data_IF_464355765032
#
_entry.id   IF_464355765032
#
_cell.length_a   1.000
_cell.length_b   1.000
_cell.length_c   1.000
_cell.angle_alpha   90.00
_cell.angle_beta   90.00
_cell.angle_gamma   90.00
#
_symmetry.space_group_name_H-M   'P 1'
#
loop_
_entity.id
_entity.type
_entity.pdbx_description
1 polymer ?
#
# COMPACT_ATOMS: atom_id res chain seq x y z
N UNK A 1 8.49 16.03 16.17
CA UNK A 1 8.16 15.41 17.32
C UNK A 1 6.78 14.95 16.91
N UNK A 2 6.67 14.02 17.95
CA UNK A 2 5.75 13.08 17.86
C UNK A 2 5.21 11.92 15.96
N UNK A 3 6.03 10.76 16.36
CA UNK A 3 5.91 9.97 15.38
C UNK A 3 5.67 8.19 15.79
N UNK A 4 4.81 7.51 14.88
CA UNK A 4 4.50 6.06 15.72
C UNK A 4 3.24 5.72 14.70
N UNK A 5 2.96 4.01 14.31
CA UNK A 5 1.84 3.26 14.39
C UNK A 5 1.33 2.91 14.93
N UNK A 6 -0.09 2.50 14.63
CA UNK A 6 -1.00 1.26 15.45
C UNK A 6 -1.09 -0.09 14.50
N UNK A 7 -0.63 -1.30 15.22
CA UNK A 7 -1.18 -2.57 15.33
C UNK A 7 -2.84 -2.85 15.55
N UNK A 8 -3.44 -3.02 15.18
CA UNK A 8 -4.45 -3.69 15.42
C UNK A 8 -5.17 -4.74 15.18
N UNK A 9 -5.80 -5.56 15.83
CA UNK A 9 -6.47 -6.82 15.34
C UNK A 9 -7.37 -6.69 14.24
N UNK A 10 -7.57 -7.85 13.10
CA UNK A 10 -8.19 -7.49 12.59
C UNK A 10 -9.81 -8.02 13.02
N UNK A 11 -10.50 -7.07 12.92
CA UNK A 11 -11.93 -7.39 13.34
C UNK A 11 -12.76 -7.52 12.32
N UNK A 12 -13.83 -8.46 11.92
CA UNK A 12 -15.03 -8.48 11.52
C UNK A 12 -16.28 -8.00 11.75
N UNK A 13 -16.94 -7.40 10.35
CA UNK A 13 -18.64 -6.43 10.98
C UNK A 13 -18.32 -5.41 10.25
N UNK A 14 -19.78 -4.67 10.78
CA UNK A 14 -19.69 -2.94 10.27
C UNK A 14 -20.45 -2.37 11.47
N UNK A 15 -20.17 -1.40 11.29
CA UNK A 15 -20.73 -0.39 12.81
C UNK A 15 -22.42 -0.45 12.23
N UNK A 16 -23.70 -0.28 13.52
CA UNK A 16 -24.38 -0.32 12.82
C UNK A 16 -24.85 0.86 12.86
N UNK A 17 -25.76 0.71 11.53
CA UNK A 17 -26.35 2.24 11.00
C UNK A 17 -26.75 3.89 11.89
N UNK A 18 -27.41 3.20 13.08
CA UNK A 18 -27.91 4.11 14.01
C UNK A 18 -26.48 4.42 14.69
N UNK A 19 -25.14 4.09 15.01
CA UNK A 19 -23.92 3.90 15.87
C UNK A 19 -23.34 4.96 14.70
N UNK A 20 -23.21 4.85 13.59
CA UNK A 20 -22.74 5.85 12.56
C UNK A 20 -23.25 6.84 12.21
N UNK A 21 -24.61 7.29 12.58
CA UNK A 21 -25.12 8.27 12.29
C UNK A 21 -24.92 9.08 13.17
N UNK A 22 -24.43 8.78 14.60
CA UNK A 22 -23.93 9.65 15.64
C UNK A 22 -22.53 9.89 15.62
N UNK A 23 -21.98 8.73 14.99
CA UNK A 23 -20.23 9.19 14.84
C UNK A 23 -20.37 10.17 13.84
N UNK A 24 -21.13 10.24 12.71
CA UNK A 24 -20.70 11.56 11.75
C UNK A 24 -20.74 12.74 12.42
N UNK A 25 -22.24 12.68 13.18
CA UNK A 25 -22.16 14.05 13.84
C UNK A 25 -21.10 14.57 14.81
N UNK A 26 -20.97 13.94 15.64
CA UNK A 26 -19.71 13.97 16.47
C UNK A 26 -18.29 13.86 15.73
N UNK A 27 -18.18 13.40 14.71
CA UNK A 27 -17.03 13.79 14.24
C UNK A 27 -16.85 15.10 13.67
N UNK A 28 -18.42 15.85 12.76
CA UNK A 28 -17.96 16.78 12.38
C UNK A 28 -17.86 17.89 13.64
N UNK A 29 -18.75 17.60 14.45
CA UNK A 29 -18.22 18.67 15.59
C UNK A 29 -16.77 19.20 15.95
N UNK A 30 -16.56 17.92 16.34
CA UNK A 30 -15.03 17.57 16.41
C UNK A 30 -13.95 18.25 15.56
N UNK A 31 -13.62 17.80 14.50
CA UNK A 31 -13.51 18.59 13.46
C UNK A 31 -13.54 20.09 13.18
N UNK A 32 -14.64 20.51 13.52
CA UNK A 32 -15.34 21.96 13.15
C UNK A 32 -14.97 23.17 14.64
N UNK A 33 -14.54 21.87 15.53
CA UNK A 33 -13.99 22.56 16.78
C UNK A 33 -12.02 22.97 16.81
N UNK A 34 -11.66 21.98 16.14
CA UNK A 34 -10.24 21.59 15.44
C UNK A 34 -9.74 22.75 14.53
N UNK A 35 -10.78 23.21 13.55
CA UNK A 35 -10.46 23.80 12.33
C UNK A 35 -10.48 25.38 13.05
N UNK A 36 -11.82 25.68 14.06
CA UNK A 36 -12.13 27.00 14.66
C UNK A 36 -10.58 27.26 15.66
N UNK A 37 -10.09 26.65 16.20
CA UNK A 37 -8.97 26.65 16.97
C UNK A 37 -7.41 26.84 16.36
N UNK A 38 -7.39 26.04 15.33
CA UNK A 38 -6.30 25.97 15.07
C UNK A 38 -6.17 25.91 13.46
N UNK A 39 -7.25 25.76 12.59
CA UNK A 39 -7.17 26.19 11.08
C UNK A 39 -6.81 24.80 10.62
N UNK A 40 -7.09 24.56 9.47
CA UNK A 40 -6.80 23.15 8.57
C UNK A 40 -5.52 22.89 8.92
N UNK A 41 -3.91 23.31 8.85
CA UNK A 41 -3.00 22.54 9.35
C UNK A 41 -3.43 21.81 10.67
N UNK A 42 -3.56 22.50 11.52
CA UNK A 42 -4.05 21.69 13.15
C UNK A 42 -4.50 20.16 12.67
N UNK A 43 -5.75 20.89 11.71
CA UNK A 43 -6.28 19.63 11.69
C UNK A 43 -5.79 18.58 10.68
N UNK A 44 -5.05 18.96 9.91
CA UNK A 44 -4.14 17.63 9.46
C UNK A 44 -3.31 17.02 10.06
N UNK A 45 -2.78 17.90 11.19
CA UNK A 45 -1.06 17.58 11.73
C UNK A 45 -2.30 15.95 13.22
N UNK A 46 -3.30 16.58 13.35
CA UNK A 46 -3.83 15.26 14.31
C UNK A 46 -4.24 14.25 13.58
N UNK A 47 -4.86 14.38 12.42
CA UNK A 47 -5.49 13.07 11.18
C UNK A 47 -4.05 12.22 11.56
N UNK A 48 -2.78 12.70 10.78
CA UNK A 48 -1.51 12.20 10.65
C UNK A 48 -0.55 11.49 12.01
N UNK A 49 -1.24 12.17 13.33
CA UNK A 49 -0.44 11.77 14.23
C UNK A 49 -1.56 10.24 14.86
N UNK A 50 -0.90 9.03 15.08
CA UNK A 50 -1.32 7.76 15.14
C UNK A 50 -2.27 7.74 16.28
N UNK A 51 -1.59 8.20 17.41
CA UNK A 51 -2.22 7.99 19.21
C UNK A 51 -3.25 9.10 19.02
N UNK A 52 -3.29 10.62 18.59
CA UNK A 52 -4.45 11.41 18.15
C UNK A 52 -5.55 10.73 17.43
N UNK A 53 -5.12 10.57 16.56
CA UNK A 53 -6.42 9.11 15.61
C UNK A 53 -6.77 8.37 16.20
N UNK A 54 -6.31 7.20 17.15
CA UNK A 54 -6.89 6.51 17.90
C UNK A 54 -7.60 6.79 18.89
N UNK A 55 -7.59 7.50 19.33
CA UNK A 55 -8.39 8.63 20.36
C UNK A 55 -9.31 9.08 19.71
N UNK A 56 -9.22 9.78 19.41
CA UNK A 56 -10.35 10.31 18.13
C UNK A 56 -11.66 8.57 17.79
N UNK A 57 -11.02 7.93 16.78
CA UNK A 57 -11.92 6.36 16.78
C UNK A 57 -12.43 6.57 18.03
N UNK A 58 -11.36 6.12 19.40
CA UNK A 58 -12.45 5.54 20.58
C UNK A 58 -13.65 6.91 20.57
N UNK A 59 -13.29 8.11 21.21
CA UNK A 59 -14.16 8.85 21.39
C UNK A 59 -15.70 8.80 20.40
N UNK A 60 -15.55 8.51 19.28
CA UNK A 60 -17.10 8.37 17.90
C UNK A 60 -17.19 6.85 18.48
N UNK A 61 -16.55 6.14 19.36
CA UNK A 61 -17.63 4.95 20.20
C UNK A 61 -16.63 3.83 19.35
N UNK A 62 -15.68 3.67 18.91
CA UNK A 62 -14.64 2.54 18.58
C UNK A 62 -14.37 2.00 19.75
N UNK A 63 -13.86 0.42 19.84
CA UNK A 63 -13.08 -0.34 21.20
C UNK A 63 -11.64 0.33 20.66
N UNK A 64 -10.74 0.36 21.12
CA UNK A 64 -9.19 0.79 21.06
C UNK A 64 -8.62 0.09 20.44
N UNK A 65 -8.76 -1.18 20.21
CA UNK A 65 -7.93 -2.50 19.39
C UNK A 65 -8.30 -2.68 18.49
N UNK A 66 -9.69 -1.98 17.61
CA UNK A 66 -10.34 -2.52 16.70
C UNK A 66 -9.78 -1.69 14.91
N UNK A 67 -9.17 -2.95 14.23
CA UNK A 67 -9.09 -2.49 12.62
C UNK A 67 -10.02 -2.00 12.22
N UNK A 68 -11.18 -2.17 12.33
CA UNK A 68 -12.58 -1.56 12.32
C UNK A 68 -12.45 0.04 12.34
N UNK A 69 -11.94 0.72 13.49
CA UNK A 69 -11.94 2.10 13.66
C UNK A 69 -11.14 2.89 12.81
N UNK A 70 -10.15 2.63 12.03
CA UNK A 70 -9.61 3.47 11.23
C UNK A 70 -10.62 3.81 10.02
N UNK A 71 -10.88 2.32 9.28
CA UNK A 71 -12.23 2.41 8.62
C UNK A 71 -13.90 3.40 8.32
N UNK A 72 -14.15 3.39 9.67
CA UNK A 72 -15.31 3.69 10.30
C UNK A 72 -15.48 5.19 10.33
N UNK A 73 -13.97 5.61 11.42
CA UNK A 73 -13.51 7.01 11.83
C UNK A 73 -13.29 7.53 10.80
N UNK A 74 -12.16 7.33 9.10
CA UNK A 74 -12.09 8.54 8.01
C UNK A 74 -14.13 8.33 7.72
N UNK A 75 -14.70 7.16 7.30
CA UNK A 75 -16.04 7.32 6.94
C UNK A 75 -16.66 8.44 7.36
N UNK A 76 -17.27 8.21 9.00
CA UNK A 76 -17.95 9.37 9.63
C UNK A 76 -17.24 10.71 9.39
N UNK A 77 -16.25 10.58 9.34
CA UNK A 77 -15.46 12.40 9.40
C UNK A 77 -15.88 12.55 7.51
N UNK A 78 -15.33 12.03 6.71
CA UNK A 78 -15.92 12.29 5.18
C UNK A 78 -17.42 12.70 5.59
N UNK A 79 -18.24 11.61 5.52
CA UNK A 79 -19.75 12.17 5.67
C UNK A 79 -19.89 13.41 6.97
N UNK A 80 -19.06 13.60 7.29
CA UNK A 80 -19.87 14.94 8.83
C UNK A 80 -19.33 15.76 7.94
N UNK A 81 -18.07 16.18 6.97
CA UNK A 81 -17.51 17.07 6.41
C UNK A 81 -18.05 17.07 4.52
N UNK A 82 -18.87 16.22 4.45
CA UNK A 82 -19.71 16.65 2.75
C UNK A 82 -19.81 17.88 2.74
N UNK A 83 -21.60 18.43 2.99
CA UNK A 83 -21.87 19.63 3.06
C UNK A 83 -21.35 20.46 3.38
N UNK A 84 -20.07 20.54 4.30
CA UNK A 84 -19.57 21.87 4.98
C UNK A 84 -18.29 22.21 3.95
N UNK A 85 -17.94 21.26 3.06
CA UNK A 85 -16.50 20.93 2.80
C UNK A 85 -16.35 22.61 1.84
N UNK A 86 -17.09 23.06 1.47
CA UNK A 86 -16.88 24.46 0.62
C UNK A 86 -16.88 25.78 1.84
N UNK A 87 -17.43 25.40 2.88
CA UNK A 87 -17.69 26.26 4.20
C UNK A 87 -16.16 26.53 5.02
N UNK A 88 -15.87 24.83 5.12
CA UNK A 88 -14.61 24.51 5.74
C UNK A 88 -13.35 24.68 5.17
N UNK A 89 -13.48 24.79 3.92
CA UNK A 89 -12.13 24.58 2.84
C UNK A 89 -11.44 23.04 3.52
N UNK A 90 -12.45 21.78 3.82
CA UNK A 90 -11.51 20.27 3.93
C UNK A 90 -12.51 19.81 3.14
N UNK A 91 -11.53 19.34 2.22
CA UNK A 91 -12.28 17.52 1.71
C UNK A 91 -11.59 16.25 2.24
N UNK A 92 -12.77 15.36 2.07
CA UNK A 92 -11.99 13.56 2.17
C UNK A 92 -12.04 13.04 0.91
N UNK A 93 -11.47 11.76 0.43
CA UNK A 93 -11.00 11.22 -0.51
C UNK A 93 -11.08 10.14 0.19
N UNK A 94 -11.16 9.05 -1.16
CA UNK A 94 -11.25 7.72 -0.84
C UNK A 94 -12.06 6.88 0.15
N UNK A 95 -11.36 6.13 0.94
CA UNK A 95 -12.08 5.16 1.84
C UNK A 95 -11.90 3.77 1.51
N UNK A 96 -12.24 2.80 2.40
CA UNK A 96 -12.62 0.93 2.43
C UNK A 96 -12.71 0.31 0.89
N UNK A 97 -11.11 -0.37 0.57
CA UNK A 97 -12.02 -1.04 -0.59
C UNK A 97 -12.23 -0.75 -1.89
N UNK A 98 -12.87 -0.91 -2.56
CA UNK A 98 -13.18 0.14 -4.20
C UNK A 98 -13.17 1.36 -4.08
N UNK A 99 -13.58 2.02 -2.77
CA UNK A 99 -13.25 3.42 -2.69
C UNK A 99 -12.05 4.18 -2.67
N UNK A 100 -10.85 3.41 -1.91
CA UNK A 100 -9.81 3.86 -2.16
C UNK A 100 -9.35 3.93 -3.76
N UNK A 101 -9.76 2.95 -4.35
CA UNK A 101 -9.10 2.90 -5.61
C UNK A 101 -10.23 4.37 -6.61
N UNK A 102 -10.71 5.31 -6.11
CA UNK A 102 -11.47 6.32 -6.68
C UNK A 102 -10.89 7.58 -6.18
N UNK A 103 -10.19 7.21 -5.02
CA UNK A 103 -9.45 8.83 -4.66
C UNK A 103 -8.85 9.52 -5.79
N UNK A 104 -7.88 9.36 -6.62
CA UNK A 104 -7.68 10.53 -7.45
C UNK A 104 -8.77 11.25 -8.46
N UNK A 105 -9.76 10.47 -8.50
CA UNK A 105 -11.45 10.73 -9.05
C UNK A 105 -11.83 11.62 -8.34
N UNK A 106 -11.96 11.53 -7.11
CA UNK A 106 -12.62 12.23 -6.09
C UNK A 106 -12.18 13.27 -5.37
N UNK A 107 -10.72 13.46 -5.40
CA UNK A 107 -9.54 14.54 -6.08
C UNK A 107 -10.28 15.75 -7.07
N UNK A 108 -9.62 14.91 -8.09
CA UNK A 108 -10.45 15.70 -9.29
C UNK A 108 -11.23 16.45 -9.29
N UNK A 109 -12.58 15.84 -8.76
CA UNK A 109 -13.65 16.50 -8.52
C UNK A 109 -14.16 17.61 -7.86
N UNK A 110 -13.77 17.38 -6.78
CA UNK A 110 -13.66 18.81 -5.83
C UNK A 110 -12.64 19.94 -6.11
N UNK A 111 -11.63 19.14 -6.71
CA UNK A 111 -10.00 20.24 -7.36
C UNK A 111 -11.01 21.17 -8.42
N UNK A 112 -11.88 20.53 -9.28
CA UNK A 112 -12.55 21.17 -10.07
C UNK A 112 -13.79 22.10 -9.63
N UNK A 113 -14.41 21.95 -8.17
CA UNK A 113 -15.36 22.44 -7.44
C UNK A 113 -14.93 23.69 -7.08
N UNK A 114 -13.37 24.18 -6.85
CA UNK A 114 -12.89 24.93 -6.27
C UNK A 114 -11.75 25.46 -6.48
N UNK A 115 -11.84 24.99 -8.29
CA UNK A 115 -10.70 25.43 -9.43
C UNK A 115 -9.27 25.74 -8.70
N UNK A 116 -8.97 24.39 -7.78
CA UNK A 116 -7.40 24.32 -7.61
C UNK A 116 -7.02 23.31 -8.59
N UNK A 117 -5.39 23.17 -8.78
CA UNK A 117 -4.67 22.06 -9.50
C UNK A 117 -4.89 20.58 -8.56
N UNK A 118 -5.54 19.79 -9.68
CA UNK A 118 -5.77 18.56 -9.13
C UNK A 118 -4.67 17.57 -9.00
N UNK A 119 -3.49 17.77 -9.96
CA UNK A 119 -2.25 16.68 -10.33
C UNK A 119 -1.28 16.97 -8.91
N UNK A 120 -1.03 17.77 -8.48
CA UNK A 120 -0.03 17.19 -7.46
C UNK A 120 -0.52 16.68 -6.26
N UNK A 121 -1.89 16.59 -5.80
CA UNK A 121 -2.40 15.99 -4.93
C UNK A 121 -3.03 14.76 -5.29
N UNK A 122 -3.12 14.63 -6.88
CA UNK A 122 -3.17 13.08 -7.08
C UNK A 122 -1.92 12.32 -6.91
N UNK A 123 -0.91 13.21 -7.45
CA UNK A 123 0.28 12.57 -7.50
C UNK A 123 0.72 11.98 -5.82
N UNK A 124 0.39 12.86 -5.44
CA UNK A 124 0.86 12.74 -3.32
C UNK A 124 0.19 11.23 -3.12
N UNK A 125 -1.41 11.32 -3.39
CA UNK A 125 -2.17 10.33 -2.78
C UNK A 125 -1.41 8.55 -3.52
N UNK A 126 -1.13 8.86 -4.76
CA UNK A 126 -0.55 7.53 -5.44
C UNK A 126 0.74 7.36 -4.69
N UNK A 127 1.67 7.83 -4.60
CA UNK A 127 2.74 8.28 -4.08
C UNK A 127 2.57 7.23 -2.76
N UNK A 128 1.67 7.83 -1.89
CA UNK A 128 2.07 7.48 -0.37
C UNK A 128 1.54 6.20 -0.32
N UNK A 129 0.48 5.70 -1.24
CA UNK A 129 -0.08 4.61 -1.53
C UNK A 129 1.17 3.40 -2.16
N UNK A 130 1.63 3.98 -3.23
CA UNK A 130 2.81 2.90 -3.70
C UNK A 130 4.19 2.93 -2.21
N UNK A 131 4.49 4.39 -1.48
CA UNK A 131 5.10 3.68 -0.89
C UNK A 131 4.89 2.60 0.21
N UNK A 132 3.88 2.22 0.39
CA UNK A 132 2.98 1.77 1.36
C UNK A 132 2.80 0.43 1.09
N UNK A 133 2.60 0.12 -0.32
CA UNK A 133 2.43 -0.94 -0.83
C UNK A 133 3.47 -1.67 -1.28
N UNK A 134 4.69 -1.06 -2.15
CA UNK A 134 5.51 -1.63 -2.93
C UNK A 134 7.06 -1.63 -2.56
N UNK A 135 7.23 -0.34 -1.36
CA UNK A 135 8.53 0.27 -1.00
C UNK A 135 8.77 -0.22 0.21
N UNK A 136 8.06 0.00 1.27
CA UNK A 136 7.92 -1.06 2.70
C UNK A 136 6.84 -2.41 2.21
N UNK A 137 7.86 -3.55 2.43
CA UNK A 137 7.91 -4.84 2.24
C UNK A 137 7.14 -5.32 3.54
N UNK A 138 6.28 -4.92 4.06
CA UNK A 138 6.18 -5.49 5.45
C UNK A 138 4.99 -6.34 5.53
N UNK A 139 4.94 -7.03 4.66
CA UNK A 139 3.55 -8.33 4.26
C UNK A 139 1.96 -7.60 4.94
N UNK A 140 1.87 -6.77 5.10
CA UNK A 140 0.25 -5.49 4.72
C UNK A 140 0.49 -5.38 3.81
N UNK A 141 -1.18 -6.38 3.06
CA UNK A 141 -2.17 -5.51 1.65
C UNK A 141 -2.37 -4.18 2.14
N UNK A 142 -2.22 -3.16 1.70
CA UNK A 142 -3.38 -1.76 1.62
C UNK A 142 -4.85 -2.03 1.21
N UNK A 143 -5.60 -2.10 1.77
CA UNK A 143 -7.23 -1.92 1.65
C UNK A 143 -7.99 -1.14 2.15
N UNK A 144 -7.40 0.20 3.19
CA UNK A 144 -8.30 1.66 3.12
C UNK A 144 -6.79 2.34 2.54
N UNK A 145 -7.48 3.69 1.88
CA UNK A 145 -6.72 4.77 1.54
C UNK A 145 -7.50 5.77 1.73
N UNK A 146 -7.65 6.57 2.91
CA UNK A 146 -8.01 8.07 2.64
C UNK A 146 -7.00 9.08 2.71
N UNK A 147 -7.88 10.28 1.86
CA UNK A 147 -7.12 11.82 1.42
C UNK A 147 -7.57 12.63 1.77
N UNK A 148 -7.26 13.18 2.87
CA UNK A 148 -7.88 14.62 3.47
C UNK A 148 -6.90 15.89 2.67
N UNK A 149 -7.38 16.49 2.46
CA UNK A 149 -6.77 17.90 1.53
C UNK A 149 -7.25 19.03 1.45
N UNK A 150 -6.69 20.65 1.49
CA UNK A 150 -7.89 21.85 1.94
C UNK A 150 -6.95 22.76 0.79
N UNK A 151 -7.99 23.55 0.61
CA UNK A 151 -7.92 24.56 -0.27
C UNK A 151 -6.56 25.52 -0.25
N UNK A 152 -6.05 25.42 1.13
CA UNK A 152 -4.84 26.19 1.55
C UNK A 152 -3.52 25.12 1.03
N UNK A 153 -4.03 24.27 0.37
CA UNK A 153 -3.01 23.13 -0.24
C UNK A 153 -2.05 21.85 0.50
N UNK A 154 -2.81 21.93 2.43
CA UNK A 154 -2.70 21.07 3.20
C UNK A 154 -3.18 19.77 2.83
N UNK A 155 -2.53 18.66 3.48
CA UNK A 155 -3.10 17.62 3.46
C UNK A 155 -2.53 16.66 4.30
N UNK A 156 -3.32 15.38 4.32
CA UNK A 156 -2.77 14.65 5.15
C UNK A 156 -3.38 12.77 4.60
N UNK A 157 -2.60 11.94 4.81
CA UNK A 157 -3.43 10.61 4.52
C UNK A 157 -3.27 9.54 5.74
N UNK A 158 -4.02 8.92 5.72
CA UNK A 158 -4.45 7.72 6.51
C UNK A 158 -4.80 6.03 5.58
N UNK A 159 -3.85 5.13 5.47
CA UNK A 159 -4.26 4.37 5.04
C UNK A 159 -4.10 2.92 5.97
N UNK A 160 -4.29 1.79 5.59
CA UNK A 160 -4.90 0.48 6.29
C UNK A 160 -4.48 -0.56 5.11
N UNK A 161 -3.03 -1.25 5.79
CA UNK A 161 -2.57 -2.37 4.90
C UNK A 161 -3.54 -3.52 5.71
N UNK A 162 -3.70 -4.94 5.99
CA UNK A 162 -3.89 -6.05 6.52
C UNK A 162 -2.96 -7.34 5.82
N UNK A 163 -2.52 -8.14 7.02
CA UNK A 163 -1.56 -8.95 6.90
C UNK A 163 -2.93 -10.25 7.49
N UNK A 164 -3.23 -11.38 6.22
CA UNK A 164 -4.21 -12.21 6.68
C UNK A 164 -3.73 -13.46 7.55
N UNK A 165 -2.29 -13.78 6.77
CA UNK A 165 -1.83 -14.73 8.15
C UNK A 165 -1.25 -14.37 9.43
N UNK A 166 -1.27 -13.30 9.90
CA UNK A 166 -0.88 -12.61 11.46
C UNK A 166 -2.56 -12.20 12.08
N UNK A 167 -3.25 -11.98 11.23
CA UNK A 167 -4.62 -11.45 11.54
C UNK A 167 -4.58 -10.17 12.21
N UNK A 168 -3.79 -9.43 11.11
CA UNK A 168 -2.96 -8.01 11.98
C UNK A 168 -3.35 -6.88 11.08
N UNK A 169 -4.02 -5.74 11.37
CA UNK A 169 -3.73 -4.96 10.53
C UNK A 169 -2.58 -3.30 11.02
N UNK A 170 -2.33 -2.86 9.84
CA UNK A 170 -1.31 -1.92 10.37
C UNK A 170 -1.84 -0.43 9.47
N UNK A 171 -1.70 0.72 10.74
CA UNK A 171 -1.98 1.83 9.77
C UNK A 171 -1.10 2.36 9.86
N UNK A 172 -0.98 3.42 8.35
CA UNK A 172 0.15 4.59 7.93
C UNK A 172 -0.18 5.76 7.62
N UNK A 173 0.50 7.13 8.57
CA UNK A 173 0.18 7.69 8.31
C UNK A 173 1.19 9.60 7.82
N UNK A 174 0.40 9.35 6.83
CA UNK A 174 1.48 10.85 6.09
C UNK A 174 0.61 12.16 6.57
N UNK A 175 1.72 12.91 6.37
CA UNK A 175 1.83 14.62 6.07
C UNK A 175 2.80 14.69 4.85
N UNK A 176 2.96 16.11 4.37
CA UNK A 176 3.74 16.28 3.22
C UNK A 176 5.16 16.43 3.22
N UNK A 177 5.75 14.91 3.26
CA UNK A 177 7.13 14.58 2.77
C UNK A 177 7.57 16.17 2.12
N UNK A 178 9.23 16.05 2.74
CA UNK A 178 10.02 16.87 1.58
C UNK A 178 10.38 15.44 0.29
N UNK A 179 10.44 14.54 0.46
CA UNK A 179 10.94 13.56 -0.27
C UNK A 179 9.94 12.39 -0.33
N UNK A 180 9.15 11.55 -0.66
CA UNK A 180 8.41 10.26 -1.13
C UNK A 180 9.62 8.93 -0.94
N UNK A 181 10.67 9.14 -1.20
CA UNK A 181 11.86 7.87 -1.26
C UNK A 181 12.36 8.00 -0.29
N UNK A 182 12.64 8.73 0.72
CA UNK A 182 13.01 9.04 1.95
C UNK A 182 12.95 9.37 3.18
N UNK A 183 13.05 7.99 3.99
CA UNK A 183 11.65 8.42 5.17
C UNK A 183 10.74 9.38 5.56
N UNK A 184 9.97 8.73 3.97
CA UNK A 184 8.62 9.65 4.17
C UNK A 184 7.63 9.38 5.00
N UNK A 185 7.57 8.84 6.00
CA UNK A 185 6.63 8.90 6.78
C UNK A 185 6.77 9.78 7.83
N UNK A 186 5.93 10.31 8.54
CA UNK A 186 5.45 10.97 9.61
C UNK A 186 5.54 10.24 10.40
N UNK A 187 4.95 8.61 10.07
CA UNK A 187 4.73 7.35 11.95
C UNK A 187 4.68 6.01 10.90
N UNK A 188 5.59 5.24 11.67
CA UNK A 188 5.95 4.00 11.62
C UNK A 188 6.02 3.24 12.97
N UNK A 189 5.73 2.53 13.48
CA UNK A 189 5.95 1.87 14.55
C UNK A 189 4.72 0.19 14.81
N UNK A 190 5.80 -0.43 14.39
CA UNK A 190 5.17 -2.07 15.60
C UNK A 190 5.67 -2.89 16.00
N UNK A 191 5.02 -3.99 16.63
CA UNK A 191 6.37 -5.07 16.92
C UNK A 191 7.20 -5.32 15.77
N UNK A 192 8.39 -5.99 15.73
CA UNK A 192 9.36 -5.97 15.21
C UNK A 192 8.89 -7.56 15.14
N UNK A 193 8.28 -8.06 15.03
CA UNK A 193 8.01 -9.38 14.34
C UNK A 193 8.73 -10.15 13.40
N UNK A 194 9.37 -9.73 12.63
CA UNK A 194 9.95 -10.06 11.00
C UNK A 194 11.03 -8.89 10.71
N UNK A 195 12.04 -9.46 10.09
CA UNK A 195 12.84 -8.18 9.23
C UNK A 195 12.09 -7.98 7.84
N UNK A 196 12.09 -6.74 7.92
CA UNK A 196 10.98 -5.77 6.22
C UNK A 196 12.34 -5.24 5.71
N UNK A 197 12.26 -5.50 4.57
CA UNK A 197 12.70 -4.79 3.59
C UNK A 197 12.20 -3.09 3.71
N UNK A 198 12.70 -2.64 3.95
CA UNK A 198 12.52 -0.95 3.47
C UNK A 198 13.20 0.23 2.47
N UNK A 199 12.43 0.23 1.44
CA UNK A 199 13.29 0.83 0.62
C UNK A 199 13.16 2.15 0.70
N UNK A 200 12.31 2.59 1.53
CA UNK A 200 12.78 4.26 1.36
C UNK A 200 13.18 4.43 2.68
N UNK A 201 14.10 3.80 3.36
CA UNK A 201 14.86 3.84 4.72
C UNK A 201 16.13 4.91 3.91
N UNK A 202 16.00 5.82 4.49
CA UNK A 202 17.46 6.92 4.63
C UNK A 202 18.24 5.77 4.48
N UNK A 203 19.48 5.07 4.71
CA UNK A 203 20.29 4.01 4.69
C UNK A 203 20.45 3.45 3.12
N UNK A 204 19.20 2.99 3.07
CA UNK A 204 19.10 2.67 1.48
C UNK A 204 18.78 3.74 0.35
N UNK A 205 19.80 4.63 0.11
CA UNK A 205 20.44 5.01 -0.93
C UNK A 205 21.04 5.00 -2.14
N UNK A 206 22.11 4.00 -1.69
CA UNK A 206 22.55 3.07 -2.52
C UNK A 206 22.07 2.60 -3.52
N UNK A 207 21.11 1.24 -2.87
CA UNK A 207 19.59 0.52 -3.54
C UNK A 207 19.47 1.71 -4.12
N UNK A 208 18.79 2.76 -3.63
CA UNK A 208 17.76 3.41 -4.73
C UNK A 208 18.28 3.93 -6.14
N UNK A 209 19.62 4.14 -5.81
CA UNK A 209 20.16 5.00 -7.15
C UNK A 209 20.61 3.75 -8.22
N UNK A 210 21.54 2.45 -7.49
CA UNK A 210 21.05 1.44 -8.62
C UNK A 210 20.72 1.01 -8.88
N UNK A 211 18.73 0.50 -8.23
CA UNK A 211 17.50 0.36 -8.87
C UNK A 211 17.15 1.68 -9.81
N UNK A 212 17.39 2.60 -9.71
CA UNK A 212 17.43 3.44 -10.85
C UNK A 212 18.05 3.13 -11.71
N UNK A 213 19.81 3.24 -11.54
CA UNK A 213 20.61 2.89 -12.58
C UNK A 213 19.78 1.47 -13.60
N UNK A 214 19.85 0.37 -13.05
CA UNK A 214 19.58 -0.45 -13.74
C UNK A 214 18.19 -0.66 -14.55
N UNK A 215 16.93 0.36 -14.19
CA UNK A 215 16.16 0.45 -14.68
C UNK A 215 16.26 1.77 -15.89
N UNK A 216 17.09 2.34 -16.04
CA UNK A 216 17.07 2.70 -17.19
C UNK A 216 18.60 2.22 -18.04
N UNK A 217 18.98 0.93 -17.43
CA UNK A 217 20.01 0.57 -18.53
C UNK A 217 19.10 -1.04 -19.68
N UNK A 218 20.11 -0.68 -20.66
CA UNK A 218 19.10 -1.78 -21.80
C UNK A 218 18.40 -3.11 -21.05
N UNK A 219 17.07 -3.25 -21.55
CA UNK A 219 16.25 -4.58 -20.73
C UNK A 219 17.31 -6.10 -21.61
N UNK A 220 17.74 -5.88 -22.44
CA UNK A 220 18.10 -7.15 -23.15
C UNK A 220 19.50 -7.66 -22.75
N UNK A 221 20.02 -6.43 -22.40
CA UNK A 221 21.25 -7.01 -21.49
C UNK A 221 21.11 -6.97 -20.62
N UNK A 222 20.61 -6.76 -18.94
CA UNK A 222 20.09 -7.28 -18.06
C UNK A 222 19.59 -8.73 -18.00
N UNK A 223 18.84 -9.02 -18.84
CA UNK A 223 18.17 -10.55 -19.23
C UNK A 223 19.02 -11.32 -19.44
N UNK A 224 20.21 -10.65 -20.31
CA UNK A 224 21.26 -11.65 -20.79
C UNK A 224 22.10 -11.85 -19.79
N UNK A 225 22.63 -10.85 -19.09
CA UNK A 225 23.33 -11.24 -17.50
C UNK A 225 22.75 -12.11 -16.06
N UNK A 226 21.72 -12.13 -16.38
CA UNK A 226 20.67 -12.70 -15.87
C UNK A 226 20.50 -14.11 -16.03
N UNK A 227 20.79 -14.18 -17.09
CA UNK A 227 20.71 -15.72 -17.75
C UNK A 227 21.29 -16.62 -17.50
N UNK A 228 22.95 -15.63 -17.58
CA UNK A 228 24.10 -16.40 -17.65
C UNK A 228 24.67 -16.78 -16.05
N UNK A 229 23.68 -15.44 -14.97
CA UNK A 229 23.54 -16.39 -14.11
C UNK A 229 23.06 -17.09 -13.31
N UNK A 230 22.46 -17.99 -13.91
CA UNK A 230 22.08 -19.23 -13.44
C UNK A 230 22.87 -20.27 -13.52
N UNK A 231 22.96 -20.26 -12.17
CA UNK A 231 24.11 -21.09 -11.98
C UNK A 231 23.40 -23.08 -12.49
N UNK A 232 24.05 -23.54 -12.96
CA UNK A 232 23.58 -25.00 -13.31
C UNK A 232 24.05 -25.99 -11.81
N UNK A 233 23.26 -26.00 -10.78
CA UNK A 233 23.51 -26.50 -9.49
C UNK A 233 23.42 -27.98 -10.32
N UNK A 234 24.23 -28.44 -10.36
CA UNK A 234 24.32 -30.31 -10.50
C UNK A 234 24.42 -30.79 -9.20
N UNK A 235 23.56 -31.94 -8.61
CA UNK A 235 23.73 -32.83 -7.43
C UNK A 235 25.09 -33.04 -6.97
N UNK A 236 25.69 -33.39 -6.08
CA UNK A 236 26.66 -33.94 -5.57
C UNK A 236 26.66 -35.65 -6.16
N UNK A 237 25.68 -36.86 -6.26
CA UNK A 237 25.54 -37.27 -6.86
C UNK A 237 26.24 -37.81 -8.84
N UNK A 238 26.77 -38.87 -8.44
CA UNK A 238 27.22 -39.16 -9.77
C UNK A 238 25.79 -40.02 -10.45
N UNK A 239 25.10 -40.59 -9.68
CA UNK A 239 24.20 -41.30 -10.49
C UNK A 239 22.85 -40.56 -10.81
N UNK A 240 21.81 -41.14 -12.06
CA UNK A 240 20.98 -40.05 -12.42
C UNK A 240 19.92 -41.22 -11.77
N UNK A 241 18.87 -40.60 -10.90
CA UNK A 241 17.59 -41.10 -9.82
C UNK A 241 16.50 -40.91 -10.98
N UNK A 242 15.64 -41.63 -10.76
CA UNK A 242 14.47 -41.22 -11.11
C UNK A 242 13.71 -39.76 -10.79
N UNK A 243 14.08 -39.15 -9.36
CA UNK A 243 13.57 -37.94 -9.04
C UNK A 243 14.37 -36.72 -10.40
N UNK A 244 15.48 -36.97 -10.80
CA UNK A 244 15.95 -36.23 -11.96
C UNK A 244 15.63 -36.00 -12.98
N UNK A 245 14.84 -37.21 -13.10
CA UNK A 245 13.56 -37.19 -14.49
C UNK A 245 12.35 -36.39 -14.35
N UNK A 246 12.42 -35.76 -15.35
CA UNK A 246 10.82 -34.67 -15.70
C UNK A 246 10.43 -35.44 -16.40
N UNK A 247 9.05 -36.36 -15.93
CA UNK A 247 8.24 -37.21 -16.68
C UNK A 247 7.72 -36.51 -18.19
N UNK A 248 7.00 -35.63 -17.84
CA UNK A 248 6.67 -34.57 -19.28
C UNK A 248 7.27 -34.04 -19.66
N UNK A 249 8.86 -33.89 -19.64
CA UNK A 249 10.23 -33.66 -20.51
C UNK A 249 10.53 -34.52 -21.83
N UNK A 250 10.21 -35.96 -20.92
CA UNK A 250 10.82 -36.91 -21.46
C UNK A 250 9.53 -37.43 -21.98
N UNK A 251 8.48 -37.86 -21.78
CA UNK A 251 7.57 -37.60 -22.71
C UNK A 251 7.49 -37.47 -24.26
N UNK A 252 7.53 -35.80 -24.05
CA UNK A 252 7.60 -35.12 -25.12
C UNK A 252 9.13 -35.49 -26.13
N UNK A 253 9.83 -35.85 -25.75
CA UNK A 253 10.95 -36.37 -26.63
C UNK A 253 10.62 -37.82 -27.20
N UNK A 254 9.88 -38.82 -25.91
CA UNK A 254 9.89 -40.11 -26.57
C UNK A 254 9.08 -40.33 -27.46
N UNK A 255 8.02 -38.89 -26.90
CA UNK A 255 6.36 -39.52 -28.11
C UNK A 255 7.03 -38.85 -29.48
N UNK A 256 8.03 -37.71 -29.79
CA UNK A 256 8.55 -37.11 -31.05
C UNK A 256 9.39 -38.19 -31.53
N UNK A 257 10.65 -38.81 -30.66
CA UNK A 257 10.63 -39.98 -30.98
C UNK A 257 10.37 -41.09 -32.16
N UNK A 258 9.17 -41.22 -31.29
CA UNK A 258 8.39 -43.00 -31.38
C UNK A 258 7.37 -42.25 -32.84
N UNK A 259 6.68 -41.33 -32.77
CA UNK A 259 6.05 -40.88 -33.93
C UNK A 259 6.98 -40.40 -35.11
N UNK A 260 8.23 -40.61 -35.30
CA UNK A 260 8.91 -40.49 -36.58
C UNK A 260 9.65 -41.90 -36.95
N UNK A 261 9.40 -43.03 -35.86
CA UNK A 261 9.95 -44.24 -36.35
C UNK A 261 11.24 -43.87 -36.96
N UNK A 262 11.92 -43.61 -36.33
CA UNK A 262 13.82 -43.66 -36.97
C UNK A 262 14.06 -44.77 -37.56
N UNK A 263 14.77 -45.09 -38.58
CA UNK A 263 15.30 -46.94 -39.17
C UNK A 263 16.09 -46.79 -38.45
N UNK A 264 17.34 -46.19 -38.17
CA UNK A 264 18.54 -46.61 -37.58
C UNK A 264 19.11 -45.31 -36.35
N UNK A 265 20.25 -45.58 -35.80
CA UNK A 265 20.45 -44.37 -35.03
C UNK A 265 21.10 -43.19 -35.60
N UNK A 266 21.92 -43.14 -36.47
CA UNK A 266 21.70 -41.31 -37.66
C UNK A 266 20.33 -40.87 -38.09
N UNK A 267 19.15 -41.85 -37.88
CA UNK A 267 18.22 -41.36 -38.54
C UNK A 267 17.40 -40.76 -37.05
N UNK A 268 17.98 -41.88 -35.88
CA UNK A 268 17.45 -41.33 -34.19
C UNK A 268 18.32 -39.50 -34.01
N UNK A 269 19.31 -39.22 -34.09
CA UNK A 269 20.08 -38.58 -33.83
C UNK A 269 19.55 -37.16 -34.92
N UNK A 270 18.94 -37.23 -35.65
CA UNK A 270 18.25 -36.67 -36.77
C UNK A 270 17.00 -35.55 -36.57
N UNK A 271 16.68 -36.85 -35.02
CA UNK A 271 15.19 -36.25 -34.67
C UNK A 271 15.33 -34.75 -33.69
N UNK A 272 14.82 -33.61 -34.34
CA UNK A 272 14.74 -32.84 -33.40
C UNK A 272 13.88 -32.42 -32.25
#
# INVERSE_FOLDING_TARGET
MRTGTADLPLHGGRAPRWLFERMTLLAREMALAILSNEGTPGLMLRLADPVWFQAFGCVLGFDWHSSGLTTTACGALKEGLRELSGETGVFVAGGKGKTSRKTPQEIESACWMTGQDAAPLVRASRLSAKVDSAAVQDGFQIYHHTFFFTTDGSWAVVQQGMNETSGMARRYHWLPPERFDWDPHAAIAGQSAQQVLNLVASEGEGNRRGAVELARENPLKLVTEITQMRTVSMPRHHDVRLDDLHPDRLARVLLSTYERQPEDYTALLAVP
#
